data_IF_047487960668
#
_entry.id   IF_047487960668
#
_cell.length_a   1.000
_cell.length_b   1.000
_cell.length_c   1.000
_cell.angle_alpha   90.00
_cell.angle_beta   90.00
_cell.angle_gamma   90.00
#
_symmetry.space_group_name_H-M   'P 1'
#
loop_
_entity.id
_entity.type
_entity.pdbx_description
1 polymer ?
#
# COMPACT_ATOMS: atom_id res chain seq x y z
N UNK A 1 3.31 5.56 9.21
CA UNK A 1 2.15 4.55 9.11
C UNK A 1 0.95 4.27 10.67
N UNK A 2 1.79 3.23 11.55
CA UNK A 2 0.93 2.97 12.76
C UNK A 2 0.50 4.66 13.39
N UNK A 3 1.26 5.67 13.41
CA UNK A 3 1.02 6.95 13.75
C UNK A 3 0.02 7.45 13.13
N UNK A 4 -0.11 7.45 11.70
CA UNK A 4 -1.03 7.57 10.58
C UNK A 4 -2.50 6.95 11.22
N UNK A 5 -2.29 5.97 11.58
CA UNK A 5 -3.78 5.01 11.90
C UNK A 5 -3.76 4.04 11.17
N UNK A 6 -2.91 3.37 10.25
CA UNK A 6 -2.68 2.81 9.26
C UNK A 6 -1.96 1.06 10.26
N UNK A 7 -2.60 0.19 9.43
CA UNK A 7 -2.14 -1.26 9.79
C UNK A 7 -1.20 -1.99 8.65
N UNK A 8 -0.19 -1.94 8.71
CA UNK A 8 0.73 -2.63 7.63
C UNK A 8 1.13 -4.37 7.27
N UNK A 9 0.60 -4.74 6.73
CA UNK A 9 0.84 -6.26 6.28
C UNK A 9 2.16 -6.48 5.60
N UNK A 10 2.86 -7.57 5.60
CA UNK A 10 3.83 -7.94 4.18
C UNK A 10 3.02 -8.85 4.14
N UNK A 11 3.10 -9.34 2.76
CA UNK A 11 2.83 -10.85 2.62
C UNK A 11 3.36 -11.46 1.63
N UNK A 12 4.08 -12.41 1.91
CA UNK A 12 4.59 -13.28 0.49
C UNK A 12 4.15 -14.99 0.19
N UNK A 13 4.56 -15.66 -0.71
CA UNK A 13 3.83 -16.98 -0.61
C UNK A 13 5.07 -18.02 0.20
N UNK A 14 5.90 -17.85 1.00
CA UNK A 14 6.66 -18.32 2.35
C UNK A 14 5.72 -18.42 3.15
N UNK A 15 6.92 -19.77 3.91
CA UNK A 15 5.73 -20.47 5.14
C UNK A 15 6.51 -19.37 6.21
N UNK A 16 5.64 -19.31 7.01
CA UNK A 16 5.21 -18.90 8.57
C UNK A 16 6.88 -19.40 8.99
N UNK A 17 7.49 -20.43 8.55
CA UNK A 17 8.73 -20.84 9.43
C UNK A 17 9.78 -20.41 9.06
N UNK A 18 9.86 -19.74 7.24
CA UNK A 18 10.92 -19.30 6.84
C UNK A 18 10.94 -17.61 7.38
N UNK A 19 9.45 -17.11 7.44
CA UNK A 19 9.49 -15.63 7.94
C UNK A 19 9.57 -15.66 9.36
N UNK A 20 9.87 -16.64 10.00
CA UNK A 20 10.59 -16.57 11.54
C UNK A 20 12.09 -16.47 11.43
N UNK A 21 12.71 -17.54 10.49
CA UNK A 21 13.98 -17.18 10.47
C UNK A 21 14.13 -16.03 9.51
N UNK A 22 13.47 -15.36 8.66
CA UNK A 22 13.99 -14.50 8.16
C UNK A 22 14.19 -13.64 9.07
N UNK A 23 13.02 -13.26 10.20
CA UNK A 23 12.79 -11.74 10.81
C UNK A 23 13.88 -12.19 12.18
N UNK A 24 14.84 -13.50 12.16
CA UNK A 24 15.50 -13.96 13.32
C UNK A 24 16.80 -13.26 12.79
N UNK A 25 17.09 -13.74 11.57
CA UNK A 25 18.56 -13.77 11.15
C UNK A 25 18.85 -12.08 9.98
N UNK A 26 17.81 -11.81 9.62
CA UNK A 26 17.76 -10.37 8.67
C UNK A 26 17.94 -9.39 9.03
N UNK A 27 19.51 -8.18 9.54
CA UNK A 27 19.24 -6.92 9.96
C UNK A 27 18.40 -5.94 9.03
N UNK A 28 17.67 -6.32 8.08
CA UNK A 28 16.84 -5.37 7.31
C UNK A 28 15.33 -5.57 8.50
N UNK A 29 15.24 -6.87 9.12
CA UNK A 29 13.94 -7.52 9.84
C UNK A 29 14.15 -6.76 11.29
N UNK A 30 15.08 -5.87 11.85
CA UNK A 30 15.69 -6.04 13.06
C UNK A 30 14.44 -4.80 13.86
N UNK A 31 13.99 -4.31 12.94
CA UNK A 31 12.83 -2.68 13.11
C UNK A 31 11.48 -3.07 12.80
N UNK A 32 11.54 -4.46 12.01
CA UNK A 32 9.86 -4.41 11.36
C UNK A 32 9.10 -4.83 12.44
N UNK A 33 7.47 -3.92 12.85
CA UNK A 33 6.64 -4.10 13.83
C UNK A 33 5.78 -4.50 13.05
N UNK A 34 5.75 -4.55 12.24
CA UNK A 34 4.51 -5.49 11.20
C UNK A 34 4.36 -6.77 11.21
N UNK A 35 3.22 -7.36 11.36
CA UNK A 35 3.35 -8.63 11.05
C UNK A 35 3.46 -9.32 9.25
N UNK A 36 4.34 -10.41 9.15
CA UNK A 36 4.56 -11.03 8.01
C UNK A 36 3.48 -12.47 8.01
N UNK A 37 2.74 -12.43 7.06
CA UNK A 37 1.32 -12.70 6.47
C UNK A 37 2.10 -14.22 5.94
N UNK A 38 1.44 -15.08 5.51
CA UNK A 38 2.30 -16.31 5.18
C UNK A 38 1.04 -16.98 4.28
N UNK A 39 1.21 -16.39 2.49
CA UNK A 39 0.01 -16.83 1.59
C UNK A 39 1.07 -18.44 0.93
N UNK A 40 1.36 -19.47 2.05
CA UNK A 40 1.32 -20.80 1.60
C UNK A 40 0.35 -20.91 0.40
N UNK A 41 -1.11 -20.73 0.44
CA UNK A 41 -1.86 -21.19 -0.12
C UNK A 41 -1.88 -20.53 -1.49
N UNK A 42 -1.02 -19.53 -1.98
CA UNK A 42 -1.29 -18.36 -3.02
C UNK A 42 -2.86 -17.59 -2.93
N UNK A 43 -3.51 -18.34 -2.57
CA UNK A 43 -4.86 -17.62 -2.40
C UNK A 43 -5.08 -16.18 -2.45
N UNK A 44 -4.67 -15.31 -1.50
CA UNK A 44 -4.48 -13.72 -1.32
C UNK A 44 -3.62 -13.07 -2.41
N UNK A 45 -2.59 -13.53 -2.77
CA UNK A 45 -1.76 -13.39 -3.95
C UNK A 45 -2.59 -13.40 -5.72
N UNK A 46 -3.54 -14.34 -5.40
CA UNK A 46 -4.06 -14.54 -6.48
C UNK A 46 -5.64 -13.66 -6.87
N UNK A 47 -6.14 -13.74 -5.19
CA UNK A 47 -7.01 -12.94 -5.15
C UNK A 47 -7.25 -11.48 -5.39
N UNK A 48 -5.35 -11.07 -5.12
CA UNK A 48 -5.34 -9.38 -5.59
C UNK A 48 -4.61 -9.53 -7.18
N UNK A 49 -4.72 -10.13 -7.68
CA UNK A 49 -4.04 -10.50 -8.86
C UNK A 49 -2.55 -10.36 -8.86
N UNK A 50 -1.84 -10.24 -8.06
CA UNK A 50 -0.62 -10.29 -8.00
C UNK A 50 0.27 -11.58 -8.27
N UNK A 51 -0.47 -12.37 -7.73
CA UNK A 51 0.29 -13.81 -8.53
C UNK A 51 1.39 -14.45 -9.58
N UNK A 52 2.46 -14.35 -9.71
CA UNK A 52 3.18 -14.64 -10.97
C UNK A 52 2.52 -16.32 -11.06
N UNK A 53 2.13 -16.74 -11.69
CA UNK A 53 1.37 -18.36 -11.79
C UNK A 53 3.29 -19.47 -11.84
N UNK A 54 3.84 -18.68 -12.63
CA UNK A 54 4.81 -19.53 -13.20
C UNK A 54 6.02 -19.35 -12.15
N UNK A 55 6.24 -18.66 -11.47
CA UNK A 55 6.92 -18.37 -10.39
C UNK A 55 6.33 -18.60 -8.87
N UNK A 56 5.06 -19.16 -8.83
CA UNK A 56 4.66 -19.29 -7.57
C UNK A 56 4.78 -18.18 -6.40
N UNK A 57 5.01 -16.90 -7.09
CA UNK A 57 5.72 -15.89 -5.80
C UNK A 57 4.64 -14.41 -6.45
N UNK A 58 4.24 -13.37 -5.00
CA UNK A 58 4.04 -12.33 -5.77
C UNK A 58 4.71 -11.43 -6.33
N UNK A 59 4.00 -10.68 -7.33
CA UNK A 59 4.82 -9.26 -8.07
C UNK A 59 4.58 -8.72 -6.76
N UNK A 60 5.71 -7.59 -6.93
CA UNK A 60 6.15 -6.37 -5.80
C UNK A 60 4.95 -5.34 -5.89
N UNK A 61 3.79 -5.35 -5.29
CA UNK A 61 2.44 -4.75 -5.21
C UNK A 61 2.57 -4.02 -4.15
N UNK A 62 1.50 -3.02 -3.78
CA UNK A 62 1.33 -2.94 -2.59
C UNK A 62 -0.42 -2.01 -2.82
N UNK A 63 -1.20 -2.17 -1.92
CA UNK A 63 -2.70 -2.30 -2.24
C UNK A 63 -2.84 -1.22 -0.61
N UNK A 64 -3.82 -0.33 -0.60
CA UNK A 64 -4.27 0.82 -0.31
C UNK A 64 -5.75 0.12 0.28
N UNK A 65 -5.84 -0.62 1.60
CA UNK A 65 -7.47 -0.76 1.18
C UNK A 65 -8.03 0.43 2.72
N UNK A 66 -9.41 1.17 2.49
CA UNK A 66 -10.11 1.40 3.36
C UNK A 66 -10.51 0.87 4.36
N UNK A 67 -10.89 1.23 5.61
CA UNK A 67 -11.65 0.77 6.87
C UNK A 67 -12.96 -0.12 6.42
N UNK A 68 -13.74 0.10 4.91
CA UNK A 68 -14.97 -0.76 4.41
C UNK A 68 -14.56 -1.70 3.50
N UNK A 69 -13.22 -2.00 3.62
CA UNK A 69 -12.75 -3.28 2.74
C UNK A 69 -12.48 -3.23 1.33
N UNK A 70 -12.49 -1.57 0.98
CA UNK A 70 -12.63 -0.63 -0.34
C UNK A 70 -11.04 -0.48 -0.67
N UNK A 71 -10.76 -0.96 -2.00
CA UNK A 71 -9.28 -1.11 -2.29
C UNK A 71 -9.06 0.53 -2.85
N UNK A 72 -8.95 1.26 -2.26
CA UNK A 72 -8.27 2.81 -2.67
C UNK A 72 -7.27 2.62 -3.87
N UNK A 73 -6.63 1.96 -3.52
CA UNK A 73 -5.03 1.89 -4.29
C UNK A 73 -4.74 1.10 -4.78
N UNK A 74 -3.88 0.24 -5.94
CA UNK A 74 -2.83 -0.35 -5.95
C UNK A 74 -1.75 -0.06 -6.94
N UNK A 75 -0.86 -0.16 -6.73
CA UNK A 75 0.58 0.19 -7.35
C UNK A 75 1.23 -1.28 -7.79
N UNK A 76 1.28 -1.35 -8.62
CA UNK A 76 2.68 -2.89 -9.24
C UNK A 76 3.78 -2.56 -9.57
N UNK A 77 4.95 -3.13 -9.39
CA UNK A 77 6.35 -2.86 -9.81
C UNK A 77 6.80 -4.36 -10.32
N UNK A 78 7.40 -3.69 -10.93
CA UNK A 78 8.53 -5.08 -11.76
C UNK A 78 9.25 -5.59 -10.67
N UNK A 79 9.73 -6.44 -11.05
CA UNK A 79 10.90 -7.33 -9.98
C UNK A 79 12.58 -6.21 -9.73
N UNK A 80 12.89 -5.49 -10.70
CA UNK A 80 14.16 -4.92 -10.96
C UNK A 80 13.83 -3.22 -10.25
N UNK A 81 12.73 -3.16 -9.75
CA UNK A 81 12.34 -1.78 -9.34
C UNK A 81 11.76 -1.67 -7.97
N UNK A 82 12.67 -1.49 -6.84
CA UNK A 82 11.65 -0.66 -5.82
C UNK A 82 10.84 -0.04 -5.05
N UNK A 83 10.16 -0.03 -4.21
CA UNK A 83 9.44 0.68 -4.15
C UNK A 83 9.25 2.01 -4.03
N UNK A 84 8.53 3.00 -3.73
CA UNK A 84 8.69 4.19 -3.46
C UNK A 84 7.76 4.60 -2.20
N UNK A 85 8.39 4.71 -1.02
CA UNK A 85 7.89 5.01 0.41
C UNK A 85 7.32 6.18 0.89
N UNK A 86 8.00 7.39 -0.14
CA UNK A 86 7.46 8.56 -0.08
C UNK A 86 5.99 8.39 -0.68
N UNK A 87 5.94 7.70 -2.15
CA UNK A 87 4.86 8.14 -2.64
C UNK A 87 3.16 7.03 -1.69
N UNK A 88 4.12 6.44 -1.55
CA UNK A 88 2.62 5.38 -0.98
C UNK A 88 2.16 6.17 0.70
N UNK A 89 3.62 7.04 1.58
CA UNK A 89 3.02 7.90 2.09
C UNK A 89 2.16 9.02 1.83
N UNK A 90 2.51 9.32 0.68
CA UNK A 90 1.73 10.67 0.45
C UNK A 90 0.46 10.34 0.01
N UNK A 91 0.30 9.68 -0.65
CA UNK A 91 -0.97 9.23 -1.28
C UNK A 91 -1.77 8.52 0.65
N UNK A 92 -1.21 7.61 1.01
CA UNK A 92 -2.23 7.52 2.52
C UNK A 92 -2.69 9.20 3.04
N UNK A 93 -1.73 9.88 3.30
CA UNK A 93 -1.92 11.27 3.42
C UNK A 93 -3.57 12.00 2.94
N UNK A 94 -3.23 11.77 1.38
CA UNK A 94 -4.44 12.33 0.11
C UNK A 94 -5.22 11.60 0.43
N UNK A 95 -5.90 10.52 0.99
CA UNK A 95 -6.72 9.79 1.08
C UNK A 95 -7.40 10.20 2.44
N UNK A 96 -6.42 10.36 3.75
CA UNK A 96 -7.27 10.71 4.56
C UNK A 96 -7.41 12.48 4.61
N UNK A 97 -6.56 13.14 3.64
CA UNK A 97 -7.27 14.59 4.03
C UNK A 97 -8.44 14.70 3.20
N UNK A 98 -8.48 13.81 2.23
CA UNK A 98 -9.90 13.86 1.26
C UNK A 98 -11.30 13.29 2.22
N UNK A 99 -10.78 12.75 3.03
CA UNK A 99 -12.25 11.86 3.97
C UNK A 99 -12.31 12.67 5.12
N UNK A 100 -11.00 13.46 5.70
CA UNK A 100 -11.01 14.45 6.73
C UNK A 100 -12.15 15.89 6.25
N UNK A 101 -11.67 16.33 4.66
CA UNK A 101 -11.90 18.17 4.12
C UNK A 101 -13.21 17.87 3.56
N UNK A 102 -13.73 16.54 3.16
CA UNK A 102 -14.47 16.63 1.77
C UNK A 102 -13.89 16.83 0.53
N UNK A 103 -12.65 17.56 -0.17
CA UNK A 103 -12.02 18.45 -0.95
C UNK A 103 -11.49 17.37 -1.65
N UNK A 104 -11.52 17.39 -3.10
CA UNK A 104 -10.52 16.86 -4.00
C UNK A 104 -9.14 16.91 -3.65
N UNK A 105 -8.17 16.40 -4.09
CA UNK A 105 -7.06 16.05 -4.12
C UNK A 105 -5.85 16.35 -5.11
N UNK A 106 -5.66 17.44 -5.48
CA UNK A 106 -5.15 17.54 -6.99
C UNK A 106 -3.82 16.81 -7.14
N UNK A 107 -3.33 16.54 -8.76
CA UNK A 107 -2.11 15.90 -8.91
C UNK A 107 -0.97 16.79 -8.31
N UNK A 108 0.40 15.98 -7.79
CA UNK A 108 1.25 16.06 -7.21
C UNK A 108 0.89 16.49 -5.52
N UNK A 109 -0.28 16.65 -4.99
CA UNK A 109 -0.36 17.44 -4.06
C UNK A 109 0.12 16.52 -2.51
N UNK A 110 0.87 17.48 -2.14
CA UNK A 110 1.29 17.04 -0.57
C UNK A 110 0.78 17.42 0.41
N UNK A 111 1.42 17.75 1.99
CA UNK A 111 0.69 17.61 3.14
C UNK A 111 0.79 19.35 3.02
N UNK A 112 -0.20 19.88 3.75
CA UNK A 112 -0.14 21.69 4.08
C UNK A 112 -0.87 22.39 2.57
N UNK A 113 -0.42 21.60 1.25
CA UNK A 113 -1.10 22.24 0.17
C UNK A 113 -2.81 22.34 0.35
N UNK A 114 -3.86 23.38 -0.57
CA UNK A 114 -4.76 23.42 -0.29
C UNK A 114 -5.29 22.28 -1.32
N UNK A 115 -6.92 22.03 -1.09
CA UNK A 115 -7.74 20.99 -1.78
C UNK A 115 -8.77 21.68 -3.17
N UNK A 116 -8.97 21.27 -3.73
CA UNK A 116 -10.03 21.77 -4.60
C UNK A 116 -11.52 21.10 -4.35
N UNK A 117 -12.74 22.51 -4.42
CA UNK A 117 -14.02 21.67 -4.64
C UNK A 117 -14.29 20.49 -5.66
N UNK A 118 -14.80 20.28 -5.19
CA UNK A 118 -15.69 18.93 -6.60
C UNK A 118 -16.83 19.06 -7.50
N UNK A 119 -17.17 20.46 -7.36
CA UNK A 119 -18.17 20.57 -8.13
C UNK A 119 -18.21 20.87 -10.06
N UNK A 120 -18.93 20.73 -10.60
CA UNK A 120 -19.07 20.57 -12.06
C UNK A 120 -18.79 21.92 -12.84
N UNK A 121 -19.15 22.99 -11.71
CA UNK A 121 -18.84 24.57 -11.90
C UNK A 121 -17.39 24.81 -11.91
N UNK A 122 -16.61 24.37 -11.19
CA UNK A 122 -15.34 24.83 -11.52
C UNK A 122 -14.37 24.12 -12.50
N UNK A 123 -15.02 22.97 -13.48
CA UNK A 123 -14.16 21.77 -13.85
C UNK A 123 -13.64 23.06 -14.73
N UNK A 124 -12.20 22.66 -15.38
CA UNK A 124 -11.26 23.66 -16.59
C UNK A 124 -11.41 24.71 -15.75
N UNK A 125 -11.31 25.64 -14.97
CA UNK A 125 -10.99 26.83 -13.79
C UNK A 125 -9.63 26.22 -13.58
N UNK A 126 -9.09 25.53 -13.11
CA UNK A 126 -7.84 25.41 -12.62
C UNK A 126 -7.13 24.73 -13.64
#
# INVERSE_FOLDING_TARGET
>A
MKELGAKLLAISTDSLYSHKVFKDTSPSMKNAHYPLVSDRSQQISRAYRVLDEHAGAAVRATVLVNPNGIIASKTVYPKEVGRNLHELVRLFEALMFNQQTGLGVPANWTPGQPGIHRDIANAGKY
#
